data_IF_641814982293
#
_entry.id   IF_641814982293
#
_cell.length_a   1.000
_cell.length_b   1.000
_cell.length_c   1.000
_cell.angle_alpha   90.00
_cell.angle_beta   90.00
_cell.angle_gamma   90.00
#
_symmetry.space_group_name_H-M   'P 1'
#
loop_
_entity.id
_entity.type
_entity.pdbx_description
1 polymer ?
#
# COMPACT_ATOMS: atom_id res chain seq x y z
N UNK A 1 9.18 -19.45 -33.05
CA UNK A 1 8.05 -20.47 -32.17
C UNK A 1 7.09 -19.59 -31.39
N UNK A 2 6.49 -19.11 -31.45
CA UNK A 2 4.90 -18.05 -31.01
C UNK A 2 4.92 -18.18 -29.29
N UNK A 3 5.81 -17.58 -28.29
CA UNK A 3 5.25 -18.03 -27.02
C UNK A 3 4.33 -17.18 -26.85
N UNK A 4 2.99 -17.86 -26.51
CA UNK A 4 1.66 -17.36 -26.61
C UNK A 4 1.52 -17.00 -25.17
N UNK A 5 2.09 -17.64 -24.33
CA UNK A 5 2.21 -16.97 -22.76
C UNK A 5 3.24 -16.09 -22.34
N UNK A 6 2.86 -15.38 -21.35
CA UNK A 6 4.47 -14.75 -21.05
C UNK A 6 4.90 -15.28 -20.16
N UNK A 7 6.10 -15.98 -20.18
CA UNK A 7 7.01 -16.40 -19.19
C UNK A 7 7.15 -15.57 -18.17
N UNK A 8 7.51 -15.88 -16.86
CA UNK A 8 7.58 -14.94 -15.44
C UNK A 8 8.89 -16.05 -14.75
N UNK A 9 9.26 -15.79 -14.06
CA UNK A 9 10.17 -15.94 -12.62
C UNK A 9 9.41 -14.99 -11.90
N UNK A 10 9.79 -16.91 -10.84
CA UNK A 10 9.10 -16.35 -9.35
C UNK A 10 9.79 -15.22 -8.95
N UNK A 11 11.24 -15.53 -8.42
CA UNK A 11 12.04 -14.14 -7.96
C UNK A 11 11.69 -13.75 -8.51
N UNK A 12 11.84 -12.52 -9.78
CA UNK A 12 11.60 -11.04 -10.44
C UNK A 12 10.37 -10.88 -9.43
N UNK A 13 8.84 -11.62 -9.36
CA UNK A 13 7.77 -11.09 -9.03
C UNK A 13 7.67 -10.76 -8.10
N UNK A 14 8.75 -11.11 -6.96
CA UNK A 14 8.61 -11.10 -5.35
C UNK A 14 9.59 -9.92 -5.34
N UNK A 15 10.58 -9.94 -6.01
CA UNK A 15 11.42 -8.62 -6.16
C UNK A 15 10.91 -7.64 -6.38
N UNK A 16 9.69 -7.63 -7.26
CA UNK A 16 9.13 -6.36 -7.49
C UNK A 16 7.88 -5.91 -6.71
N UNK A 17 7.39 -6.77 -5.89
CA UNK A 17 6.91 -6.28 -5.09
C UNK A 17 6.98 -6.22 -3.64
N UNK A 18 8.68 -6.34 -3.10
CA UNK A 18 9.07 -6.04 -2.15
C UNK A 18 10.24 -4.53 -2.35
N UNK A 19 11.58 -5.04 -2.57
CA UNK A 19 12.74 -3.87 -2.80
C UNK A 19 12.61 -3.05 -3.96
N UNK A 20 12.30 -3.59 -4.83
CA UNK A 20 12.18 -2.91 -5.91
C UNK A 20 10.99 -2.22 -5.94
N UNK A 21 10.23 -2.20 -5.30
CA UNK A 21 9.00 -1.29 -4.75
C UNK A 21 9.19 -0.01 -4.31
N UNK A 22 10.06 -0.41 -2.97
CA UNK A 22 10.73 0.79 -3.00
C UNK A 22 11.47 1.63 -3.34
N UNK A 23 12.66 1.03 -4.15
CA UNK A 23 13.36 1.99 -4.59
C UNK A 23 12.26 2.88 -6.10
N UNK A 24 11.41 2.24 -6.33
CA UNK A 24 10.97 2.89 -7.15
C UNK A 24 9.95 4.06 -6.42
N UNK A 25 9.55 4.06 -5.50
CA UNK A 25 8.92 5.13 -5.02
C UNK A 25 9.78 6.05 -4.58
N UNK A 26 11.11 5.96 -4.08
CA UNK A 26 12.09 6.90 -3.94
C UNK A 26 11.89 7.57 -5.17
N UNK A 27 12.61 7.01 -5.87
CA UNK A 27 13.10 7.64 -7.65
C UNK A 27 11.69 8.70 -7.88
N UNK A 28 10.37 7.92 -7.69
CA UNK A 28 9.22 9.00 -8.19
C UNK A 28 8.82 10.04 -7.29
N UNK A 29 9.41 9.90 -6.14
CA UNK A 29 9.46 11.27 -5.24
C UNK A 29 10.71 12.59 -5.89
N UNK A 30 11.78 11.97 -6.24
CA UNK A 30 13.27 12.64 -6.40
C UNK A 30 13.12 13.03 -7.55
N UNK A 31 12.73 12.47 -8.94
CA UNK A 31 12.91 12.57 -10.45
C UNK A 31 11.78 13.37 -10.93
N UNK A 32 12.05 14.49 -11.57
CA UNK A 32 10.64 14.85 -12.00
C UNK A 32 10.38 14.50 -13.13
N UNK A 33 9.11 13.77 -13.47
CA UNK A 33 8.61 13.07 -14.89
C UNK A 33 8.92 11.56 -14.55
N UNK A 34 9.47 11.22 -13.60
CA UNK A 34 9.65 9.68 -13.24
C UNK A 34 8.22 8.79 -13.48
N UNK A 35 8.33 7.93 -14.01
CA UNK A 35 6.73 6.89 -13.59
C UNK A 35 5.58 8.08 -14.13
N UNK A 36 5.50 9.00 -14.75
CA UNK A 36 4.32 9.41 -15.33
C UNK A 36 4.16 8.91 -16.71
N UNK A 37 2.76 8.51 -17.03
CA UNK A 37 1.74 8.43 -17.78
C UNK A 37 3.03 9.08 -19.58
N UNK A 38 3.17 8.07 -20.36
CA UNK A 38 3.40 8.81 -22.05
C UNK A 38 5.10 8.89 -21.62
N UNK A 39 6.00 8.81 -20.34
CA UNK A 39 7.22 8.99 -20.44
C UNK A 39 7.80 7.95 -20.88
N UNK A 40 7.24 6.80 -21.23
CA UNK A 40 8.26 5.80 -21.95
C UNK A 40 7.90 6.02 -23.58
N UNK A 41 7.28 6.57 -24.21
CA UNK A 41 7.32 7.21 -25.25
C UNK A 41 8.41 8.02 -25.78
N UNK A 42 8.10 9.13 -24.98
CA UNK A 42 9.48 10.15 -24.88
C UNK A 42 10.61 9.70 -24.79
N UNK A 43 11.18 8.80 -23.74
CA UNK A 43 12.25 8.08 -23.29
C UNK A 43 12.61 7.27 -24.48
N UNK A 44 11.56 6.18 -24.92
CA UNK A 44 12.28 5.10 -25.93
C UNK A 44 11.19 4.54 -26.41
N UNK A 45 11.18 5.44 -28.00
CA UNK A 45 9.60 5.02 -28.68
C UNK A 45 9.23 3.63 -28.89
N UNK A 46 10.73 3.40 -29.41
CA UNK A 46 10.37 1.58 -30.10
C UNK A 46 10.29 0.93 -29.27
N UNK A 47 10.80 0.69 -28.06
CA UNK A 47 10.69 0.03 -26.64
C UNK A 47 9.38 0.16 -26.31
N UNK A 48 8.62 1.38 -26.37
CA UNK A 48 7.05 1.66 -25.64
C UNK A 48 6.54 0.58 -26.92
N UNK A 49 6.70 0.88 -28.32
CA UNK A 49 5.79 0.07 -29.34
C UNK A 49 6.04 -1.30 -29.17
N UNK A 50 6.66 -1.71 -29.04
CA UNK A 50 7.12 -3.33 -28.89
C UNK A 50 6.37 -3.37 -27.39
N UNK A 51 6.32 -3.26 -26.30
CA UNK A 51 6.04 -3.66 -25.49
C UNK A 51 4.30 -3.66 -25.00
N UNK A 52 3.88 -2.59 -26.36
CA UNK A 52 2.57 -2.62 -26.49
C UNK A 52 2.13 -3.39 -27.06
N UNK A 53 2.43 -3.99 -28.20
CA UNK A 53 2.05 -4.96 -29.01
C UNK A 53 2.49 -6.57 -27.94
N UNK A 54 3.59 -6.80 -27.68
CA UNK A 54 3.98 -7.37 -26.82
C UNK A 54 2.56 -7.97 -25.46
N UNK A 55 2.18 -6.82 -24.65
CA UNK A 55 0.96 -6.82 -24.10
C UNK A 55 -0.21 -7.25 -24.88
N UNK A 56 -0.70 -6.67 -25.89
CA UNK A 56 -1.28 -7.37 -26.87
C UNK A 56 -1.40 -8.61 -27.24
N UNK A 57 -0.65 -9.15 -27.73
CA UNK A 57 -0.60 -10.06 -28.76
C UNK A 57 0.25 -11.75 -27.77
N UNK A 58 0.25 -11.49 -26.22
CA UNK A 58 0.75 -12.76 -25.40
C UNK A 58 -0.18 -12.43 -24.37
N UNK A 59 -0.89 -14.14 -23.80
CA UNK A 59 -1.64 -14.14 -23.09
C UNK A 59 -1.15 -14.15 -21.38
N UNK A 60 -1.49 -13.35 -20.40
CA UNK A 60 -1.04 -13.39 -18.95
C UNK A 60 -2.24 -14.36 -18.29
N UNK A 61 -1.68 -15.36 -17.83
CA UNK A 61 -2.54 -16.39 -17.04
C UNK A 61 -3.15 -15.52 -15.91
N UNK A 62 -2.46 -14.60 -15.35
CA UNK A 62 -2.94 -13.58 -13.88
C UNK A 62 -4.21 -12.65 -14.50
N UNK A 63 -4.21 -12.29 -15.82
CA UNK A 63 -5.00 -11.35 -16.20
C UNK A 63 -6.46 -11.96 -16.33
N UNK A 64 -6.59 -13.26 -16.64
CA UNK A 64 -7.46 -13.80 -17.31
C UNK A 64 -8.80 -13.72 -16.09
N UNK A 65 -8.52 -14.00 -14.77
CA UNK A 65 -9.07 -13.56 -13.50
C UNK A 65 -9.41 -12.66 -13.10
N UNK A 66 -9.00 -11.10 -13.64
CA UNK A 66 -9.25 -9.86 -12.38
C UNK A 66 -10.18 -9.45 -13.15
N UNK A 67 -11.38 -9.44 -12.55
CA UNK A 67 -12.71 -8.28 -12.68
C UNK A 67 -12.43 -7.01 -12.59
N UNK A 68 -12.43 -6.19 -13.51
CA UNK A 68 -11.76 -4.59 -12.80
C UNK A 68 -12.57 -4.47 -12.26
N UNK A 69 -11.99 -3.80 -10.89
CA UNK A 69 -12.50 -2.98 -9.87
C UNK A 69 -12.28 -1.86 -10.24
N UNK A 70 -13.30 -1.09 -10.24
CA UNK A 70 -13.53 0.27 -10.70
C UNK A 70 -12.54 0.77 -9.27
N UNK A 71 -11.72 1.84 -9.14
CA UNK A 71 -11.36 2.50 -8.51
C UNK A 71 -12.68 3.94 -7.91
N UNK A 72 -13.37 3.97 -6.95
CA UNK A 72 -13.61 5.04 -6.46
C UNK A 72 -12.31 5.72 -5.75
N UNK A 73 -12.13 6.75 -6.61
CA UNK A 73 -10.61 7.66 -5.74
C UNK A 73 -11.81 8.51 -4.96
N UNK A 74 -11.61 8.34 -3.06
CA UNK A 74 -12.19 8.85 -2.67
C UNK A 74 -11.24 9.57 -1.68
N UNK A 75 -11.04 10.72 -1.92
CA UNK A 75 -10.15 11.44 -0.78
C UNK A 75 -10.84 12.07 0.31
N UNK A 76 -10.84 11.24 1.01
CA UNK A 76 -11.04 11.62 2.13
C UNK A 76 -10.62 11.92 3.39
N UNK A 77 -9.60 13.00 3.43
CA UNK A 77 -8.43 13.05 4.81
C UNK A 77 -9.85 12.94 5.70
N UNK A 78 -9.70 11.42 6.55
CA UNK A 78 -10.12 11.65 7.78
C UNK A 78 -9.29 10.48 8.58
N UNK A 79 -8.47 10.78 9.19
CA UNK A 79 -7.84 10.44 10.28
C UNK A 79 -8.52 9.55 11.40
N UNK A 80 -9.09 8.39 10.61
CA UNK A 80 -9.88 7.00 11.58
C UNK A 80 -9.05 6.19 11.60
N UNK A 81 -8.32 6.23 12.38
CA UNK A 81 -7.09 5.44 13.14
C UNK A 81 -7.51 4.29 13.59
N UNK A 82 -8.06 3.12 13.04
CA UNK A 82 -8.23 2.16 13.66
C UNK A 82 -7.76 1.13 14.39
N UNK A 83 -6.10 1.48 13.96
CA UNK A 83 -5.45 1.08 14.28
C UNK A 83 -4.88 1.59 16.28
N UNK A 84 -5.22 2.60 16.57
CA UNK A 84 -5.30 3.45 17.56
C UNK A 84 -6.38 3.10 18.68
N UNK A 85 -7.25 2.33 17.76
CA UNK A 85 -8.49 2.05 19.29
C UNK A 85 -7.98 0.44 19.22
N UNK A 86 -7.85 -0.03 18.69
CA UNK A 86 -6.90 -1.48 18.44
C UNK A 86 -6.31 -1.74 19.97
N UNK A 87 -5.12 -0.59 19.62
CA UNK A 87 -4.13 -0.74 20.67
C UNK A 87 -4.35 -0.21 22.06
N UNK A 88 -5.16 0.56 22.03
CA UNK A 88 -5.96 1.39 23.23
C UNK A 88 -6.80 -0.28 23.84
N UNK A 89 -7.26 -0.59 23.16
CA UNK A 89 -7.88 -1.96 23.68
C UNK A 89 -7.36 -2.78 24.27
N UNK A 90 -5.85 -3.21 23.32
CA UNK A 90 -5.27 -4.06 24.26
C UNK A 90 -4.30 -3.76 25.27
N UNK A 91 -4.06 -2.39 24.79
CA UNK A 91 -3.11 -1.89 26.07
C UNK A 91 -3.88 -1.51 27.57
N UNK A 92 -5.21 -1.71 27.55
CA UNK A 92 -5.90 -1.73 28.73
C UNK A 92 -6.72 -2.95 29.06
N UNK A 93 -6.76 -3.66 28.32
CA UNK A 93 -6.78 -5.15 28.72
C UNK A 93 -5.33 -5.87 29.29
N UNK A 94 -3.89 -5.60 28.77
CA UNK A 94 -2.84 -5.97 29.38
C UNK A 94 -2.96 -5.47 30.47
N UNK A 95 -3.02 -3.99 30.86
CA UNK A 95 -2.83 -3.24 31.62
C UNK A 95 -3.32 -3.43 32.95
N UNK A 96 -4.73 -3.79 33.05
CA UNK A 96 -5.62 -4.83 34.17
C UNK A 96 -5.12 -5.71 34.53
N UNK A 97 -4.30 -6.56 33.65
CA UNK A 97 -3.75 -8.39 34.52
C UNK A 97 -2.21 -8.18 35.35
N UNK A 98 -1.61 -6.75 35.14
CA UNK A 98 -0.52 -6.42 35.71
C UNK A 98 -0.85 -5.99 36.92
N UNK A 99 -1.63 -5.22 36.88
CA UNK A 99 -1.66 -3.69 38.08
C UNK A 99 -2.79 -3.55 39.08
N UNK A 100 -3.39 -4.47 39.20
CA UNK A 100 -4.84 -4.35 39.96
C UNK A 100 -5.23 -3.59 39.87
N UNK A 101 -6.36 -3.02 41.16
CA UNK A 101 -6.88 -1.94 41.68
C UNK A 101 -6.12 -0.82 41.08
N UNK A 102 -4.62 -0.72 41.47
CA UNK A 102 -3.84 0.91 40.98
C UNK A 102 -3.72 0.40 39.31
N UNK A 103 -3.42 -0.18 38.49
CA UNK A 103 -3.21 0.01 37.24
C UNK A 103 -4.75 0.17 36.56
N UNK A 104 -5.79 0.11 37.12
CA UNK A 104 -7.42 0.61 36.46
C UNK A 104 -7.30 2.16 36.93
N UNK A 105 -7.30 2.74 38.23
CA UNK A 105 -7.08 3.96 38.36
C UNK A 105 -6.42 5.00 37.27
N UNK A 106 -5.06 4.33 37.56
CA UNK A 106 -4.33 4.99 36.89
C UNK A 106 -4.73 4.73 35.05
N UNK A 107 -4.88 4.07 34.89
CA UNK A 107 -5.90 4.09 33.46
C UNK A 107 -6.76 4.62 32.75
N UNK A 108 -7.73 5.04 33.81
CA UNK A 108 -9.38 5.90 33.59
C UNK A 108 -8.78 7.25 34.14
N UNK A 109 -8.01 7.62 34.86
CA UNK A 109 -7.61 9.30 34.99
C UNK A 109 -6.52 9.87 33.37
N UNK A 110 -6.32 8.52 32.91
CA UNK A 110 -5.03 9.15 31.54
C UNK A 110 -6.39 8.64 30.39
N UNK A 111 -7.17 8.04 30.61
CA UNK A 111 -8.39 8.17 29.45
C UNK A 111 -9.30 9.80 29.52
N UNK A 112 -9.23 9.93 30.70
CA UNK A 112 -10.01 11.57 30.55
C UNK A 112 -9.31 12.62 30.30
N UNK A 113 -7.83 12.57 30.55
CA UNK A 113 -7.03 13.97 30.45
C UNK A 113 -7.07 13.82 28.96
N UNK A 114 -7.01 12.74 28.23
CA UNK A 114 -6.63 12.61 26.93
C UNK A 114 -8.13 13.08 26.09
N UNK A 115 -9.45 13.08 26.72
CA UNK A 115 -10.98 13.18 26.32
C UNK A 115 -10.68 14.80 26.70
N UNK A 116 -10.11 15.68 27.57
CA UNK A 116 -10.31 16.68 28.14
C UNK A 116 -9.79 17.34 26.57
N UNK A 117 -8.58 17.21 26.80
CA UNK A 117 -7.19 17.77 25.75
C UNK A 117 -7.80 17.37 23.98
N UNK A 118 -8.31 16.31 23.88
CA UNK A 118 -8.73 16.13 22.46
C UNK A 118 -10.16 16.73 21.89
N UNK A 119 -11.03 17.50 22.72
CA UNK A 119 -11.91 18.12 22.50
C UNK A 119 -11.62 19.93 22.67
N UNK A 120 -10.72 20.25 22.94
CA UNK A 120 -9.74 21.61 22.48
C UNK A 120 -9.50 21.54 21.11
#
# INVERSE_FOLDING_TARGET
MSHLFRRRSIIKSITARTSAKYKRQIKKKILPGYGKKGAGVIKDPKKSMYNAIYNRTTIDTRKIGKSKQAKNDESDNKLGCGCATTLIFFGAIVGQMIGGNIGGTIGVILMLIIAIFGMI
#
